data_IF_448147154404
#
_entry.id   IF_448147154404
#
_cell.length_a   1.000
_cell.length_b   1.000
_cell.length_c   1.000
_cell.angle_alpha   90.00
_cell.angle_beta   90.00
_cell.angle_gamma   90.00
#
_symmetry.space_group_name_H-M   'P 1'
#
loop_
_entity.id
_entity.type
_entity.pdbx_description
1 polymer ?
#
# COMPACT_ATOMS: atom_id res chain seq x y z
N UNK A 1 -27.91 29.55 -20.09
CA UNK A 1 -27.77 28.91 -19.53
C UNK A 1 -26.35 29.08 -19.74
N UNK A 2 -25.34 29.88 -18.79
CA UNK A 2 -24.21 30.20 -18.54
C UNK A 2 -23.03 29.08 -18.24
N UNK A 3 -22.21 29.07 -19.09
CA UNK A 3 -21.08 28.27 -19.32
C UNK A 3 -19.88 28.32 -17.73
N UNK A 4 -20.05 27.23 -16.95
CA UNK A 4 -19.40 27.29 -15.88
C UNK A 4 -17.84 26.48 -16.58
N UNK A 5 -16.73 26.79 -16.13
CA UNK A 5 -15.73 26.34 -15.94
C UNK A 5 -15.66 25.43 -14.83
N UNK A 6 -15.17 23.93 -14.96
CA UNK A 6 -14.59 22.93 -13.80
C UNK A 6 -13.53 22.09 -14.26
N UNK A 7 -12.72 21.98 -12.86
CA UNK A 7 -10.87 21.28 -13.42
C UNK A 7 -11.37 20.10 -11.89
N UNK A 8 -10.75 18.76 -12.74
CA UNK A 8 -10.52 17.73 -12.23
C UNK A 8 -9.05 17.16 -12.45
N UNK A 9 -8.49 16.73 -11.52
CA UNK A 9 -6.90 15.89 -11.94
C UNK A 9 -7.28 14.19 -11.85
N UNK A 10 -5.63 13.68 -11.38
CA UNK A 10 -5.70 12.52 -11.63
C UNK A 10 -4.22 12.45 -11.52
N UNK A 11 -3.63 11.23 -10.62
CA UNK A 11 -2.47 10.83 -10.78
C UNK A 11 -2.05 9.36 -11.13
N UNK A 12 -1.17 8.80 -11.41
CA UNK A 12 -0.85 7.41 -11.45
C UNK A 12 -0.73 6.78 -10.58
N UNK A 13 -0.76 5.59 -11.16
CA UNK A 13 -0.30 4.57 -10.16
C UNK A 13 1.07 4.49 -8.98
N UNK A 14 2.01 4.77 -10.14
CA UNK A 14 3.56 5.40 -9.38
C UNK A 14 3.57 6.54 -8.39
N UNK A 15 2.55 7.37 -7.87
CA UNK A 15 1.99 8.54 -7.56
C UNK A 15 2.22 8.07 -6.23
N UNK A 16 3.28 8.65 -5.15
CA UNK A 16 3.43 7.63 -3.45
C UNK A 16 1.73 7.49 -3.10
N UNK A 17 1.30 8.33 -3.07
CA UNK A 17 -0.39 8.18 -2.30
C UNK A 17 -1.03 6.79 -2.64
N UNK A 18 -0.82 6.79 -4.12
CA UNK A 18 -1.45 5.88 -5.10
C UNK A 18 -0.35 4.61 -4.61
N UNK A 19 0.46 4.53 -4.26
CA UNK A 19 1.11 2.99 -3.85
C UNK A 19 0.90 3.05 -2.33
N UNK A 20 0.43 3.73 -1.59
CA UNK A 20 -0.13 3.64 -0.20
C UNK A 20 -1.20 3.08 -0.25
N UNK A 21 -2.10 3.28 -1.01
CA UNK A 21 -3.79 2.56 -1.01
C UNK A 21 -3.30 1.29 -1.83
N UNK A 22 -2.75 1.11 -3.06
CA UNK A 22 -2.71 -0.10 -3.30
C UNK A 22 -1.97 -1.33 -2.69
N UNK A 23 -0.76 -0.71 -1.67
CA UNK A 23 -0.39 -1.56 -0.64
C UNK A 23 -1.30 -1.96 0.71
N UNK A 24 -2.01 -0.83 1.30
CA UNK A 24 -2.92 -0.83 2.27
C UNK A 24 -4.46 -1.78 1.63
N UNK A 25 -4.75 -1.58 0.23
CA UNK A 25 -5.72 -2.55 0.16
C UNK A 25 -5.20 -4.24 -0.52
N UNK A 26 -3.89 -4.32 -0.78
CA UNK A 26 -3.64 -5.15 -1.21
C UNK A 26 -3.55 -6.59 0.53
N UNK A 27 -3.13 -5.55 1.53
CA UNK A 27 -3.09 -6.36 2.63
C UNK A 27 -4.57 -6.88 3.18
N UNK A 28 -5.81 -5.78 3.01
CA UNK A 28 -7.27 -6.31 2.88
C UNK A 28 -7.72 -7.43 2.27
N UNK A 29 -7.12 -7.38 0.57
CA UNK A 29 -7.41 -8.48 -0.06
C UNK A 29 -6.56 -9.62 0.08
N UNK A 30 -5.36 -9.47 0.56
CA UNK A 30 -5.23 -11.08 1.13
C UNK A 30 -5.39 -11.57 2.80
N UNK A 31 -6.11 -10.93 3.41
CA UNK A 31 -7.13 -10.82 4.62
C UNK A 31 -8.17 -11.58 4.27
N UNK A 32 -9.00 -11.22 3.25
CA UNK A 32 -10.22 -11.54 2.82
C UNK A 32 -9.95 -12.47 2.13
N UNK A 33 -9.52 -12.93 1.34
CA UNK A 33 -9.03 -14.10 0.38
C UNK A 33 -9.01 -15.48 1.58
N UNK A 34 -8.43 -15.35 2.37
CA UNK A 34 -7.95 -16.25 3.68
C UNK A 34 -9.37 -16.63 4.98
N UNK A 35 -9.60 -15.18 5.04
CA UNK A 35 -10.46 -15.13 6.58
C UNK A 35 -11.62 -13.89 6.13
N UNK A 36 -12.92 -14.31 5.75
CA UNK A 36 -14.34 -13.36 4.87
C UNK A 36 -14.44 -12.80 6.19
N UNK A 37 -14.30 -12.75 7.50
CA UNK A 37 -14.50 -11.69 8.34
C UNK A 37 -13.67 -11.29 9.05
N UNK A 38 -12.81 -11.34 8.11
CA UNK A 38 -11.33 -10.13 8.62
C UNK A 38 -11.64 -8.93 8.72
N UNK A 39 -11.48 -7.83 10.02
CA UNK A 39 -11.05 -7.15 9.83
C UNK A 39 -9.93 -5.86 10.06
N UNK A 40 -10.23 -4.81 9.39
CA UNK A 40 -8.46 -4.66 8.45
C UNK A 40 -8.62 -3.17 8.90
N UNK A 41 -7.87 -2.87 9.69
CA UNK A 41 -7.73 -0.74 9.44
C UNK A 41 -5.94 -0.86 8.81
N UNK A 42 -5.57 -1.31 7.88
CA UNK A 42 -4.09 -0.98 7.42
C UNK A 42 -4.00 0.02 6.93
N UNK A 43 -2.97 1.04 7.35
CA UNK A 43 -1.91 2.31 7.31
C UNK A 43 -1.38 1.88 6.42
N UNK A 44 -0.96 2.95 5.15
CA UNK A 44 0.49 2.75 4.82
C UNK A 44 1.18 4.23 4.41
N UNK A 45 2.70 3.90 5.07
CA UNK A 45 3.25 5.46 4.79
C UNK A 45 4.72 5.31 3.76
N UNK A 46 4.93 6.09 2.69
CA UNK A 46 6.01 5.74 2.05
C UNK A 46 6.91 6.95 2.29
N UNK A 47 8.31 7.25 1.96
CA UNK A 47 9.22 7.82 1.73
C UNK A 47 10.61 7.42 0.90
N UNK A 48 11.32 8.59 0.96
CA UNK A 48 12.39 7.91 0.41
C UNK A 48 13.02 7.05 1.10
N UNK A 49 13.08 5.57 0.46
CA UNK A 49 13.96 4.06 0.74
C UNK A 49 13.35 3.65 2.52
N UNK A 50 11.89 4.51 2.83
CA UNK A 50 11.20 3.64 3.70
C UNK A 50 9.67 3.59 3.19
N UNK A 51 9.09 2.21 3.58
CA UNK A 51 8.06 2.16 3.67
C UNK A 51 7.51 1.63 5.00
N UNK A 52 6.35 1.78 5.69
CA UNK A 52 5.73 1.39 7.01
C UNK A 52 4.62 1.02 6.44
N UNK A 53 4.16 -0.19 6.95
CA UNK A 53 2.61 -1.07 6.98
C UNK A 53 2.22 -1.05 8.51
N UNK A 54 1.16 -0.23 8.62
CA UNK A 54 0.69 -0.58 10.04
C UNK A 54 -0.82 -0.34 10.43
N UNK A 55 -1.25 0.09 11.37
CA UNK A 55 -2.87 -0.34 12.01
C UNK A 55 -3.28 -1.60 12.93
N UNK A 56 -4.50 -2.15 12.71
CA UNK A 56 -5.10 -2.87 13.35
C UNK A 56 -5.77 -3.71 12.78
N UNK A 57 -5.22 -5.41 12.36
CA UNK A 57 -6.03 -6.06 11.98
C UNK A 57 -6.46 -7.22 13.11
N UNK A 58 -7.42 -7.28 13.02
CA UNK A 58 -8.28 -9.07 13.77
C UNK A 58 -8.47 -9.98 12.86
N UNK A 59 -7.67 -10.82 12.49
CA UNK A 59 -8.14 -11.78 11.18
C UNK A 59 -7.44 -13.00 11.72
N UNK A 60 -7.90 -14.21 11.31
CA UNK A 60 -6.81 -15.63 11.37
C UNK A 60 -6.17 -16.08 10.29
N UNK A 61 -5.89 -14.96 9.12
CA UNK A 61 -4.89 -15.25 8.09
C UNK A 61 -3.47 -14.65 8.72
N UNK A 62 -3.01 -15.25 7.65
CA UNK A 62 -1.38 -15.33 7.58
C UNK A 62 -0.91 -14.46 6.20
N UNK A 63 -0.50 -12.95 7.01
CA UNK A 63 -0.16 -11.85 5.73
C UNK A 63 1.53 -11.84 5.61
N UNK A 64 2.20 -11.94 4.73
CA UNK A 64 3.59 -11.59 4.18
C UNK A 64 3.86 -10.21 3.71
N UNK A 65 4.01 -8.84 4.62
CA UNK A 65 3.94 -7.77 4.53
C UNK A 65 5.11 -7.40 3.41
N UNK A 66 6.39 -8.21 3.95
CA UNK A 66 7.60 -7.61 3.35
C UNK A 66 7.59 -8.42 1.55
N UNK A 67 7.08 -9.74 1.39
CA UNK A 67 6.82 -10.22 -0.05
C UNK A 67 5.53 -9.52 -0.86
N UNK A 68 4.57 -8.94 0.16
CA UNK A 68 3.19 -8.36 -1.19
C UNK A 68 3.80 -7.30 -1.39
N UNK A 69 4.75 -6.43 -0.32
CA UNK A 69 4.58 -4.42 -0.27
C UNK A 69 5.72 -4.34 -1.76
N UNK A 70 6.67 -5.63 -1.91
CA UNK A 70 7.90 -5.49 -2.43
C UNK A 70 7.16 -6.01 -3.96
N UNK A 71 6.37 -7.14 -3.72
CA UNK A 71 5.58 -7.10 -5.53
C UNK A 71 4.94 -6.10 -6.03
N UNK A 72 4.70 -5.47 -5.17
CA UNK A 72 3.75 -3.88 -5.49
C UNK A 72 4.30 -3.21 -6.25
N UNK A 73 5.12 -2.77 -5.33
CA UNK A 73 6.45 -1.53 -5.98
C UNK A 73 7.34 -2.17 -7.19
N UNK A 74 7.35 -3.75 -7.20
CA UNK A 74 7.97 -3.98 -8.72
C UNK A 74 6.70 -3.87 -9.60
N UNK A 75 5.66 -4.28 -9.41
CA UNK A 75 4.58 -4.12 -10.33
C UNK A 75 4.23 -2.74 -11.14
N UNK A 76 4.64 -1.37 -10.41
CA UNK A 76 4.34 -0.32 -10.40
C UNK A 76 4.97 -0.07 -11.14
N UNK A 77 6.67 -0.13 -11.22
CA UNK A 77 8.05 -0.24 -11.60
C UNK A 77 9.12 0.39 -10.89
N UNK A 78 8.98 0.61 -9.58
CA UNK A 78 9.99 0.99 -8.83
C UNK A 78 10.84 0.20 -8.90
N UNK A 79 11.67 -0.15 -10.33
CA UNK A 79 12.80 -1.45 -10.37
C UNK A 79 14.23 -0.94 -10.19
N UNK A 80 14.61 0.43 -9.85
CA UNK A 80 15.72 1.01 -10.23
C UNK A 80 15.98 2.06 -9.37
N UNK A 81 17.13 1.99 -8.45
CA UNK A 81 17.39 3.12 -7.47
C UNK A 81 17.19 4.53 -8.16
N UNK A 82 17.73 4.62 -9.59
CA UNK A 82 17.46 6.37 -10.42
C UNK A 82 16.26 6.96 -9.77
N UNK A 83 15.26 6.06 -9.94
CA UNK A 83 14.10 6.68 -10.09
C UNK A 83 13.40 7.04 -8.53
N UNK A 84 14.30 7.10 -7.28
CA UNK A 84 14.49 7.56 -5.64
C UNK A 84 13.92 6.14 -5.14
N UNK A 85 13.28 5.53 -5.44
CA UNK A 85 12.40 4.35 -4.81
C UNK A 85 12.47 3.21 -5.76
N UNK A 86 13.28 1.72 -4.78
CA UNK A 86 13.88 0.70 -5.72
C UNK A 86 12.88 -0.18 -4.63
N UNK A 87 12.02 -1.55 -4.93
CA UNK A 87 11.61 -2.39 -4.60
C UNK A 87 12.70 -3.74 -3.70
N UNK A 88 13.78 -3.49 -4.00
CA UNK A 88 15.16 -4.05 -3.74
C UNK A 88 15.76 -3.88 -2.43
N UNK A 89 15.78 -2.51 -2.96
CA UNK A 89 16.68 -2.20 -1.65
C UNK A 89 15.69 -0.90 -0.56
N UNK A 90 14.11 -0.60 -0.86
CA UNK A 90 13.66 0.29 0.11
C UNK A 90 13.51 -1.00 1.38
N UNK A 91 13.33 -0.48 2.65
CA UNK A 91 13.14 -0.63 3.77
C UNK A 91 11.74 -0.80 3.95
N UNK A 92 11.34 -1.49 4.73
CA UNK A 92 10.04 -2.21 4.62
C UNK A 92 9.33 -2.43 6.63
N UNK A 93 8.87 -1.94 7.32
CA UNK A 93 8.59 -1.68 8.89
C UNK A 93 7.02 -2.79 8.37
N UNK A 94 7.02 -3.46 9.51
CA UNK A 94 5.81 -3.69 9.53
C UNK A 94 5.36 -3.31 11.22
N UNK A 95 4.17 -2.45 11.39
CA UNK A 95 4.24 -1.74 12.55
C UNK A 95 2.51 -2.14 12.70
N UNK A 96 2.07 -2.99 12.05
CA UNK A 96 0.56 -4.17 12.50
C UNK A 96 0.57 -4.73 14.21
N UNK A 97 -0.76 -4.08 14.63
CA UNK A 97 -1.21 -4.44 15.61
C UNK A 97 -2.50 -5.35 15.41
N UNK A 98 -2.42 -6.53 16.84
CA UNK A 98 -3.79 -7.10 17.12
C UNK A 98 -5.09 -6.05 17.19
N UNK A 99 -6.06 -6.37 16.50
CA UNK A 99 -7.03 -4.54 16.94
C UNK A 99 -7.69 -4.96 18.67
N UNK A 100 -8.09 -4.28 19.35
CA UNK A 100 -8.52 -4.97 20.58
C UNK A 100 -9.85 -4.54 20.83
#
# INVERSE_FOLDING_TARGET
>A
MEKRLFTSESVGEGHPDKLCDQISDAVLDDVLRQDPYGRVACETYVTMGLLIVGGEITTSAYVDIQKLSRKIIKDIGYTHPKYGFDYHTCSVLNSINSQS
#
